data_IF_173571130711
#
_entry.id   IF_173571130711
#
_cell.length_a   1.000
_cell.length_b   1.000
_cell.length_c   1.000
_cell.angle_alpha   90.00
_cell.angle_beta   90.00
_cell.angle_gamma   90.00
#
_symmetry.space_group_name_H-M   'P 1'
#
loop_
_entity.id
_entity.type
_entity.pdbx_description
1 polymer ?
#
# COMPACT_ATOMS: atom_id res chain seq x y z
N UNK A 1 8.00 -21.85 -19.07
CA UNK A 1 7.42 -21.08 -17.89
C UNK A 1 7.89 -21.28 -16.56
N UNK A 2 8.19 -20.04 -15.84
CA UNK A 2 8.29 -20.21 -14.58
C UNK A 2 7.20 -21.02 -13.76
N UNK A 3 7.42 -21.74 -12.58
CA UNK A 3 6.08 -22.48 -11.84
C UNK A 3 5.48 -21.09 -10.82
N UNK A 4 4.05 -21.15 -10.80
CA UNK A 4 3.30 -20.16 -10.36
C UNK A 4 3.33 -20.20 -9.04
N UNK A 5 3.68 -18.86 -8.50
CA UNK A 5 4.03 -18.39 -7.20
C UNK A 5 2.79 -19.29 -6.14
N UNK A 6 2.95 -19.74 -5.10
CA UNK A 6 2.01 -20.15 -4.09
C UNK A 6 2.18 -19.99 -2.53
N UNK A 7 3.62 -19.78 -2.56
CA UNK A 7 4.27 -19.56 -1.06
C UNK A 7 4.77 -18.52 -1.37
N UNK A 8 4.36 -17.30 -0.39
CA UNK A 8 4.61 -15.97 -0.32
C UNK A 8 5.06 -15.60 1.25
N UNK A 9 6.01 -14.87 1.14
CA UNK A 9 6.72 -14.27 2.38
C UNK A 9 6.02 -12.78 2.69
N UNK A 10 5.57 -12.39 3.81
CA UNK A 10 4.79 -11.30 4.03
C UNK A 10 6.05 -10.64 5.36
N UNK A 11 6.87 -9.40 5.33
CA UNK A 11 7.27 -9.08 6.01
C UNK A 11 6.86 -7.65 6.52
N UNK A 12 6.94 -7.20 8.27
CA UNK A 12 6.33 -6.15 8.65
C UNK A 12 4.41 -6.54 8.40
N UNK A 13 4.11 -6.60 9.35
CA UNK A 13 3.00 -7.60 9.72
C UNK A 13 1.53 -6.33 10.71
N UNK A 14 2.27 -4.86 10.08
CA UNK A 14 0.95 -3.51 10.70
C UNK A 14 0.04 -3.75 9.76
N UNK A 15 -0.64 -2.63 9.68
CA UNK A 15 -1.86 -2.55 8.90
C UNK A 15 -2.01 -3.39 7.55
N UNK A 16 -0.65 -2.71 6.35
CA UNK A 16 -0.83 -3.06 5.61
C UNK A 16 -0.36 -4.53 5.39
N UNK A 17 0.73 -5.16 6.00
CA UNK A 17 1.01 -6.71 5.86
C UNK A 17 -0.08 -7.22 6.18
N UNK A 18 -0.66 -7.26 7.59
CA UNK A 18 -1.61 -8.24 8.12
C UNK A 18 -2.98 -7.85 6.44
N UNK A 19 -3.20 -6.68 6.00
CA UNK A 19 -4.02 -6.76 4.98
C UNK A 19 -3.84 -7.14 3.50
N UNK A 20 -2.41 -7.58 2.70
CA UNK A 20 -1.36 -8.34 2.16
C UNK A 20 -1.89 -9.48 2.43
N UNK A 21 -1.73 -9.99 3.43
CA UNK A 21 -1.56 -11.12 4.26
C UNK A 21 -3.01 -11.97 3.89
N UNK A 22 -3.60 -11.06 4.00
CA UNK A 22 -5.15 -11.80 4.40
C UNK A 22 -5.68 -12.13 2.69
N UNK A 23 -5.21 -10.60 1.44
CA UNK A 23 -5.06 -10.87 0.48
C UNK A 23 -5.08 -12.17 -0.66
N UNK A 24 -3.43 -12.42 0.04
CA UNK A 24 -2.67 -13.64 -0.33
C UNK A 24 -3.46 -14.99 0.04
N UNK A 25 -3.84 -14.66 1.67
CA UNK A 25 -4.69 -16.05 1.55
C UNK A 25 -6.15 -16.32 1.27
N UNK A 26 -6.86 -15.04 1.17
CA UNK A 26 -7.34 -15.29 0.02
C UNK A 26 -8.21 -15.68 -1.33
N UNK A 27 -6.60 -15.33 -1.64
CA UNK A 27 -6.24 -16.10 -3.13
C UNK A 27 -5.99 -17.27 -3.81
N UNK A 28 -5.84 -18.26 -2.28
CA UNK A 28 -5.01 -19.48 -2.22
C UNK A 28 -3.85 -19.76 -1.82
N UNK A 29 -2.95 -19.26 -1.53
CA UNK A 29 -1.62 -18.79 -1.25
C UNK A 29 -1.29 -19.45 0.04
N UNK A 30 -0.43 -20.44 -0.17
CA UNK A 30 0.20 -20.03 1.60
C UNK A 30 1.24 -18.80 1.94
N UNK A 31 1.30 -18.22 3.16
CA UNK A 31 1.88 -17.33 3.55
C UNK A 31 2.02 -17.67 4.79
N UNK A 32 3.91 -17.11 4.96
CA UNK A 32 4.64 -16.92 5.88
C UNK A 32 4.56 -15.67 6.19
N UNK A 33 3.98 -15.38 7.25
CA UNK A 33 4.24 -13.31 7.72
C UNK A 33 4.93 -13.78 8.69
N UNK A 34 5.99 -12.37 8.57
CA UNK A 34 6.94 -12.12 9.73
C UNK A 34 7.14 -10.79 10.34
N UNK A 35 7.03 -10.73 11.74
CA UNK A 35 7.51 -9.82 11.81
C UNK A 35 8.56 -9.89 13.46
N UNK A 36 8.70 -8.66 14.24
CA UNK A 36 9.91 -9.13 15.27
C UNK A 36 9.79 -9.11 16.05
N UNK A 37 8.37 -9.50 16.91
CA UNK A 37 8.24 -10.28 18.12
C UNK A 37 6.82 -10.96 18.22
N UNK A 38 6.95 -12.02 18.88
CA UNK A 38 6.00 -12.32 19.38
C UNK A 38 4.96 -11.38 19.40
N UNK A 39 4.34 -10.39 20.70
CA UNK A 39 3.46 -9.44 20.51
C UNK A 39 2.71 -8.84 19.18
N UNK A 40 3.71 -8.40 17.97
CA UNK A 40 3.37 -8.02 16.82
C UNK A 40 2.70 -9.49 16.04
N UNK A 41 3.48 -10.34 16.15
CA UNK A 41 2.81 -11.62 15.34
C UNK A 41 1.11 -11.99 15.70
N UNK A 42 0.65 -11.93 17.19
CA UNK A 42 -0.77 -11.66 17.66
C UNK A 42 -1.68 -10.80 16.85
N UNK A 43 -0.98 -9.31 17.69
CA UNK A 43 -1.60 -8.45 16.73
C UNK A 43 -2.31 -8.69 15.42
N UNK A 44 -1.04 -9.55 14.42
CA UNK A 44 -1.38 -9.60 12.93
C UNK A 44 -2.10 -10.95 12.88
N UNK A 45 -2.14 -11.81 13.76
CA UNK A 45 -3.08 -13.01 13.44
C UNK A 45 -4.30 -12.36 13.86
N UNK A 46 -4.86 -11.07 14.85
CA UNK A 46 -6.06 -11.02 15.39
C UNK A 46 -6.26 -10.16 14.21
N UNK A 47 -5.77 -9.17 13.94
CA UNK A 47 -6.30 -8.50 12.00
C UNK A 47 -6.85 -9.16 11.18
N UNK A 48 -5.80 -10.17 10.85
CA UNK A 48 -6.01 -11.47 9.63
C UNK A 48 -7.65 -11.63 9.83
N UNK A 49 -7.42 -12.61 11.24
CA UNK A 49 -8.29 -13.55 12.16
C UNK A 49 -10.32 -12.44 11.81
N UNK A 50 -9.99 -11.32 12.30
CA UNK A 50 -11.26 -10.66 12.34
C UNK A 50 -11.37 -9.94 10.84
N UNK A 51 -10.82 -9.67 9.76
CA UNK A 51 -10.56 -9.64 8.23
C UNK A 51 -11.42 -10.58 7.90
N UNK A 52 -10.94 -11.51 7.74
CA UNK A 52 -11.50 -12.99 7.32
C UNK A 52 -12.89 -12.87 7.73
N UNK A 53 -13.48 -13.13 9.21
CA UNK A 53 -14.49 -13.06 9.60
C UNK A 53 -15.27 -11.95 8.98
N UNK A 54 -14.96 -10.76 9.07
CA UNK A 54 -15.87 -9.84 8.08
C UNK A 54 -15.90 -10.29 6.98
N UNK A 55 -15.44 -10.85 6.42
CA UNK A 55 -16.00 -11.37 4.85
C UNK A 55 -16.90 -12.44 4.88
N UNK A 56 -17.11 -13.50 5.85
CA UNK A 56 -17.78 -14.48 5.90
C UNK A 56 -18.94 -13.40 6.67
N UNK A 57 -19.28 -12.63 7.46
CA UNK A 57 -19.91 -11.73 8.63
C UNK A 57 -21.15 -11.06 6.70
N UNK A 58 -20.28 -10.48 5.68
CA UNK A 58 -20.79 -9.90 4.55
C UNK A 58 -21.53 -10.83 3.59
N UNK A 59 -21.29 -12.00 3.54
CA UNK A 59 -21.76 -13.15 2.86
C UNK A 59 -20.32 -13.42 1.50
N UNK A 60 -19.59 -12.81 1.67
CA UNK A 60 -18.49 -12.60 0.48
C UNK A 60 -17.58 -14.03 0.27
N UNK A 61 -17.73 -14.77 1.38
CA UNK A 61 -17.15 -15.71 1.83
C UNK A 61 -17.80 -17.17 2.62
N UNK A 62 -17.43 -18.26 2.82
CA UNK A 62 -17.77 -19.42 3.72
C UNK A 62 -17.11 -19.42 4.83
N UNK A 63 -17.06 -19.86 5.99
CA UNK A 63 -16.54 -20.02 7.17
C UNK A 63 -15.53 -21.18 7.05
N UNK A 64 -16.10 -22.07 6.13
CA UNK A 64 -14.76 -23.64 5.48
C UNK A 64 -13.71 -22.22 4.31
N UNK A 65 -14.02 -21.66 3.59
CA UNK A 65 -13.21 -20.92 3.02
C UNK A 65 -12.29 -19.88 3.92
N UNK A 66 -12.96 -19.62 5.26
CA UNK A 66 -12.12 -18.34 6.18
C UNK A 66 -11.00 -19.56 7.16
N UNK A 67 -11.88 -20.69 7.71
CA UNK A 67 -10.64 -21.76 7.78
C UNK A 67 -9.63 -22.60 7.16
N UNK A 68 -10.15 -22.88 5.81
CA UNK A 68 -8.86 -23.32 4.53
C UNK A 68 -7.66 -22.32 4.44
N UNK A 69 -8.28 -20.66 4.69
CA UNK A 69 -7.19 -19.57 4.33
C UNK A 69 -6.53 -19.67 5.87
N UNK A 70 -7.01 -19.24 7.14
CA UNK A 70 -5.97 -19.54 8.57
C UNK A 70 -5.01 -20.35 8.32
N UNK A 71 -5.73 -22.45 8.35
CA UNK A 71 -4.66 -23.19 7.51
C UNK A 71 -3.34 -23.28 6.61
N UNK A 72 -3.32 -22.08 5.95
CA UNK A 72 -2.15 -21.58 5.24
C UNK A 72 -1.53 -20.49 5.70
N UNK A 73 -1.77 -19.94 6.85
CA UNK A 73 -1.56 -18.55 7.59
C UNK A 73 0.19 -19.69 8.19
N UNK A 74 1.59 -19.57 8.28
CA UNK A 74 2.30 -19.38 9.38
C UNK A 74 2.78 -17.95 9.57
N UNK A 75 3.58 -17.96 11.00
CA UNK A 75 3.79 -17.08 11.67
C UNK A 75 5.23 -17.21 12.14
N UNK A 76 6.23 -16.42 11.62
CA UNK A 76 7.79 -16.38 12.55
C UNK A 76 8.29 -15.35 12.44
N UNK A 77 8.65 -15.14 14.36
CA UNK A 77 10.11 -13.76 14.25
C UNK A 77 11.03 -13.60 13.33
N UNK A 78 11.66 -15.01 13.08
CA UNK A 78 12.98 -15.45 12.11
C UNK A 78 13.17 -15.51 10.48
N UNK A 79 13.82 -14.57 10.07
CA UNK A 79 14.02 -14.78 8.78
C UNK A 79 14.04 -15.56 8.04
N UNK A 80 15.07 -17.23 8.49
CA UNK A 80 15.00 -17.75 8.14
C UNK A 80 13.80 -18.94 7.68
N UNK A 81 12.45 -18.51 8.74
CA UNK A 81 10.98 -19.17 7.86
C UNK A 81 10.52 -18.72 6.34
N UNK A 82 11.49 -17.62 6.02
CA UNK A 82 11.08 -17.33 4.54
C UNK A 82 11.73 -17.93 3.21
N UNK A 83 13.05 -18.52 3.55
CA UNK A 83 13.21 -19.57 3.00
C UNK A 83 12.65 -20.31 1.68
N UNK A 84 12.07 -21.06 1.82
CA UNK A 84 11.17 -21.43 0.95
C UNK A 84 9.91 -20.54 0.08
N UNK A 85 10.00 -19.10 0.40
CA UNK A 85 9.25 -18.66 -0.25
C UNK A 85 9.48 -17.84 -1.48
N UNK A 86 8.72 -18.52 -2.43
CA UNK A 86 8.81 -18.11 -3.28
C UNK A 86 9.12 -16.53 -4.51
N UNK A 87 8.18 -15.55 -3.78
CA UNK A 87 8.23 -14.21 -3.50
C UNK A 87 8.02 -13.55 -1.87
N UNK A 88 8.82 -12.62 -1.83
CA UNK A 88 8.40 -12.11 -0.61
C UNK A 88 8.30 -10.79 -0.64
N UNK A 89 7.08 -10.42 0.26
CA UNK A 89 6.29 -9.13 0.18
C UNK A 89 7.00 -8.08 1.53
N UNK A 90 7.70 -7.20 1.04
CA UNK A 90 8.21 -6.24 2.63
C UNK A 90 7.21 -4.91 2.89
N UNK A 91 6.31 -4.55 3.62
CA UNK A 91 5.40 -3.53 4.65
C UNK A 91 6.33 -3.35 5.76
N UNK A 92 7.45 -3.06 5.84
CA UNK A 92 7.59 -2.11 7.30
C UNK A 92 7.74 -0.60 6.95
N UNK A 93 8.87 -0.04 8.25
CA UNK A 93 8.67 1.20 8.22
C UNK A 93 9.14 1.95 6.72
N UNK A 94 8.45 2.84 6.41
CA UNK A 94 8.60 3.37 5.09
C UNK A 94 10.23 4.18 5.13
N UNK A 95 11.14 3.47 5.74
CA UNK A 95 12.61 4.08 5.89
C UNK A 95 13.41 3.49 4.72
N UNK A 96 14.21 4.42 3.73
CA UNK A 96 15.47 3.39 2.70
C UNK A 96 16.18 2.62 3.48
N UNK A 97 16.76 3.09 3.96
CA UNK A 97 17.87 2.22 5.00
C UNK A 97 17.47 1.11 5.35
N UNK A 98 16.21 0.65 6.35
CA UNK A 98 15.75 -0.30 7.26
C UNK A 98 15.12 -1.04 6.05
N UNK A 99 14.90 -0.92 4.54
CA UNK A 99 14.27 -1.46 3.59
C UNK A 99 15.57 -1.92 2.80
N UNK A 100 16.63 -1.45 2.41
CA UNK A 100 17.73 -1.54 1.75
C UNK A 100 18.33 -2.63 2.88
N UNK A 101 18.47 -2.95 3.95
CA UNK A 101 18.98 -3.43 5.09
C UNK A 101 18.14 -5.42 5.09
N UNK A 102 16.94 -5.01 5.24
CA UNK A 102 15.93 -6.07 4.79
C UNK A 102 16.25 -6.69 3.40
N UNK A 103 16.85 -6.30 2.19
CA UNK A 103 16.75 -6.61 0.97
C UNK A 103 17.87 -7.56 1.12
N UNK A 104 18.93 -6.83 1.26
CA UNK A 104 20.20 -7.71 1.66
C UNK A 104 20.13 -8.84 2.50
N UNK A 105 19.29 -8.86 3.30
CA UNK A 105 19.07 -9.84 5.01
C UNK A 105 18.62 -11.05 3.71
N UNK A 106 17.25 -11.10 3.19
CA UNK A 106 16.67 -11.83 2.65
C UNK A 106 17.07 -12.33 1.29
N UNK A 107 18.42 -11.71 0.68
CA UNK A 107 19.43 -12.42 -0.02
C UNK A 107 19.49 -13.54 0.31
N UNK A 108 20.44 -13.82 1.98
CA UNK A 108 20.79 -14.30 2.33
C UNK A 108 19.92 -15.30 2.97
N UNK A 109 18.62 -15.11 2.44
CA UNK A 109 17.82 -16.25 2.99
C UNK A 109 16.86 -16.92 2.21
N UNK A 110 16.39 -16.73 1.21
CA UNK A 110 15.81 -17.13 0.29
C UNK A 110 16.33 -17.57 -0.96
N UNK A 111 15.74 -18.63 -1.65
CA UNK A 111 16.30 -19.03 -2.70
C UNK A 111 16.65 -18.26 -3.71
N UNK A 112 17.53 -17.99 -4.43
CA UNK A 112 17.99 -17.65 -5.51
C UNK A 112 17.19 -16.66 -6.37
N UNK A 113 15.82 -18.16 -6.94
CA UNK A 113 14.90 -17.79 -7.84
C UNK A 113 13.70 -16.46 -6.79
N UNK A 114 13.81 -16.72 -5.45
CA UNK A 114 12.49 -15.77 -5.45
C UNK A 114 13.17 -14.25 -5.81
N UNK A 115 11.68 -13.65 -5.80
CA UNK A 115 11.28 -12.42 -5.79
C UNK A 115 10.67 -11.66 -4.74
N UNK A 116 11.63 -10.23 -4.60
CA UNK A 116 11.41 -9.39 -3.74
C UNK A 116 10.59 -8.47 -3.91
N UNK A 117 9.51 -8.13 -3.38
CA UNK A 117 8.88 -6.86 -3.91
C UNK A 117 8.86 -5.71 -2.58
N UNK A 118 8.72 -4.63 -2.90
CA UNK A 118 7.90 -4.07 -1.65
C UNK A 118 7.30 -3.21 -1.57
N UNK A 119 5.99 -2.74 -0.88
CA UNK A 119 4.75 -1.88 -1.03
C UNK A 119 5.28 -0.64 0.12
N UNK A 120 6.04 0.16 -0.46
CA UNK A 120 6.09 1.41 -0.45
C UNK A 120 5.25 2.48 -1.43
N UNK A 121 4.78 3.11 -0.72
CA UNK A 121 4.25 4.27 -1.79
C UNK A 121 5.31 5.26 -2.35
N UNK A 122 6.33 6.10 -1.94
CA UNK A 122 7.08 6.98 -2.18
C UNK A 122 8.27 6.96 -2.68
N UNK A 123 8.94 5.92 -1.78
CA UNK A 123 10.69 5.64 -1.78
C UNK A 123 10.86 4.91 -3.53
N UNK A 124 11.70 4.92 -4.31
CA UNK A 124 12.06 4.34 -4.85
C UNK A 124 12.31 2.23 -5.12
N UNK A 125 11.98 2.36 -6.11
CA UNK A 125 11.82 0.65 -5.80
C UNK A 125 12.89 0.31 -6.08
N UNK A 126 13.75 1.03 -7.10
CA UNK A 126 14.99 0.89 -7.70
C UNK A 126 16.37 1.11 -6.94
N UNK A 127 15.84 2.15 -5.90
CA UNK A 127 16.99 2.68 -5.27
C UNK A 127 16.26 1.75 -3.79
N UNK A 128 15.70 1.16 -3.71
CA UNK A 128 15.41 0.21 -2.11
C UNK A 128 16.41 -1.61 -2.69
N UNK A 129 16.14 -1.75 -4.13
CA UNK A 129 16.24 -2.69 -5.01
C UNK A 129 17.70 -2.81 -4.56
N UNK A 130 18.61 -1.85 -4.94
CA UNK A 130 20.13 -1.75 -4.68
C UNK A 130 20.39 -2.26 -3.51
N UNK A 131 20.19 -2.55 -2.44
CA UNK A 131 20.01 -2.96 -1.36
C UNK A 131 20.78 -4.83 -1.45
N UNK A 132 19.57 -5.15 -2.44
CA UNK A 132 19.87 -6.89 -3.24
C UNK A 132 21.09 -7.24 -3.72
N UNK A 133 21.49 -8.71 -3.99
CA UNK A 133 22.86 -8.74 -5.09
C UNK A 133 21.74 -9.24 -6.17
N UNK A 134 20.55 -9.63 -5.93
CA UNK A 134 20.09 -9.82 -7.01
C UNK A 134 18.76 -8.49 -7.80
N UNK A 135 19.11 -7.36 -8.04
CA UNK A 135 17.88 -6.53 -8.15
C UNK A 135 17.37 -6.86 -9.75
N UNK A 136 17.73 -7.35 -10.35
CA UNK A 136 16.62 -8.12 -11.03
C UNK A 136 15.89 -8.94 -10.79
N UNK A 137 15.54 -9.41 -9.68
CA UNK A 137 14.61 -9.83 -8.94
C UNK A 137 13.49 -9.51 -7.88
N UNK A 138 14.43 -8.15 -8.10
CA UNK A 138 13.23 -7.06 -7.28
C UNK A 138 12.60 -5.95 -8.26
N UNK A 139 11.23 -5.69 -7.33
CA UNK A 139 10.18 -4.48 -7.84
C UNK A 139 9.36 -4.17 -6.72
N UNK A 140 8.45 -3.31 -7.10
CA UNK A 140 6.88 -3.13 -6.33
C UNK A 140 6.06 -3.63 -6.30
N UNK A 141 5.23 -3.92 -4.92
CA UNK A 141 3.93 -4.32 -5.21
C UNK A 141 2.68 -3.32 -4.49
N UNK A 142 2.26 -2.28 -4.87
CA UNK A 142 1.77 -1.40 -4.39
C UNK A 142 0.04 -1.22 -4.38
N UNK A 143 0.19 -2.37 -3.22
CA UNK A 143 -1.22 -2.11 -2.37
C UNK A 143 -1.89 -0.63 -1.41
N UNK A 144 -3.49 -0.44 -1.75
CA UNK A 144 -3.42 0.65 -1.58
C UNK A 144 -4.64 0.47 -0.20
N UNK A 145 -4.76 0.69 0.78
CA UNK A 145 -5.47 1.26 2.09
C UNK A 145 -7.15 1.09 2.42
N UNK A 146 -7.25 0.48 2.53
CA UNK A 146 -7.34 -1.21 2.57
C UNK A 146 -6.68 -2.27 2.09
N UNK A 147 -6.08 -2.68 2.19
CA UNK A 147 -5.73 -4.11 0.95
C UNK A 147 -6.85 -4.82 0.88
N UNK A 148 -7.35 -5.75 1.60
CA UNK A 148 -8.28 -6.23 0.85
C UNK A 148 -9.49 -5.92 0.75
N UNK A 149 -9.59 -4.40 0.50
CA UNK A 149 -10.83 -4.00 0.30
C UNK A 149 -10.54 -3.43 -1.34
N UNK A 150 -9.32 -2.54 -1.41
CA UNK A 150 -9.13 -1.68 -2.05
C UNK A 150 -8.62 -3.08 -3.65
N UNK A 151 -9.36 -2.85 -4.77
CA UNK A 151 -8.88 -3.63 -5.79
C UNK A 151 -8.28 -3.74 -6.38
N UNK A 152 -7.25 -2.44 -6.54
CA UNK A 152 -6.10 -2.07 -7.48
C UNK A 152 -4.81 -2.47 -6.56
N UNK A 153 -3.59 -2.93 -7.20
CA UNK A 153 -2.46 -2.68 -7.08
C UNK A 153 -1.98 -2.73 -8.18
N UNK A 154 -0.77 -1.58 -7.84
CA UNK A 154 0.24 -1.10 -9.13
C UNK A 154 1.80 -1.90 -8.78
N UNK A 155 1.90 -2.78 -9.95
CA UNK A 155 2.93 -3.50 -10.19
C UNK A 155 4.37 -2.68 -10.71
N UNK A 156 4.61 -2.47 -10.08
CA UNK A 156 6.30 -1.32 -10.21
C UNK A 156 7.17 -2.12 -10.62
N UNK A 157 7.90 -1.65 -11.99
CA UNK A 157 9.05 -2.07 -12.46
C UNK A 157 10.31 -0.85 -12.04
N UNK A 158 11.09 -1.86 -11.11
CA UNK A 158 12.45 -1.40 -10.68
C UNK A 158 13.63 -1.04 -12.67
N UNK A 159 14.81 -0.71 -12.46
CA UNK A 159 15.23 -0.29 -13.33
C UNK A 159 15.67 -1.38 -14.27
N UNK A 160 16.38 -2.38 -13.13
CA UNK A 160 16.96 -3.82 -13.34
C UNK A 160 16.26 -4.49 -13.00
N UNK A 161 14.66 -4.33 -13.22
CA UNK A 161 13.63 -5.71 -12.31
C UNK A 161 13.53 -6.24 -14.25
N UNK A 162 14.16 -8.03 -14.24
CA UNK A 162 13.30 -8.53 -15.40
C UNK A 162 12.29 -9.16 -15.71
N UNK A 163 11.74 -9.39 -16.95
CA UNK A 163 10.58 -9.75 -17.43
C UNK A 163 10.37 -10.87 -16.82
N UNK A 164 10.88 -12.04 -16.38
CA UNK A 164 10.11 -13.04 -16.02
C UNK A 164 9.74 -13.01 -14.21
N UNK A 165 10.19 -12.09 -13.33
CA UNK A 165 10.03 -11.98 -12.14
C UNK A 165 8.70 -11.04 -12.15
N UNK A 166 8.89 -10.07 -12.87
CA UNK A 166 7.79 -9.12 -12.99
C UNK A 166 6.53 -10.10 -13.63
N UNK A 167 6.54 -10.50 -14.82
CA UNK A 167 5.54 -11.47 -15.43
C UNK A 167 4.73 -12.17 -14.15
N UNK A 168 5.69 -13.12 -13.39
CA UNK A 168 4.72 -13.80 -12.03
C UNK A 168 4.81 -13.12 -10.94
N UNK A 169 5.39 -11.86 -10.52
CA UNK A 169 3.99 -10.65 -9.44
C UNK A 169 3.04 -10.67 -10.31
N UNK A 170 2.81 -9.67 -11.26
CA UNK A 170 1.77 -9.59 -11.85
C UNK A 170 0.77 -10.60 -12.09
N UNK A 171 1.06 -11.77 -12.82
CA UNK A 171 0.10 -13.21 -12.85
C UNK A 171 -0.47 -13.28 -11.32
N UNK A 172 -0.04 -13.18 -10.05
CA UNK A 172 0.12 -13.58 -9.21
C UNK A 172 -1.07 -12.75 -7.89
N UNK A 173 -0.64 -11.29 -8.35
CA UNK A 173 -1.68 -10.26 -7.86
C UNK A 173 -2.99 -10.64 -9.18
N UNK A 174 -3.17 -10.84 -9.99
CA UNK A 174 -4.34 -10.80 -10.94
C UNK A 174 -4.82 -12.53 -10.10
N UNK A 175 -4.04 -13.49 -10.13
CA UNK A 175 -4.54 -14.76 -9.31
C UNK A 175 -5.70 -14.30 -7.92
N UNK A 176 -4.71 -13.48 -7.06
CA UNK A 176 -5.53 -13.23 -6.09
C UNK A 176 -6.63 -12.02 -6.39
N UNK A 177 -7.40 -11.50 -7.42
CA UNK A 177 -8.40 -11.20 -7.35
C UNK A 177 -8.64 -10.18 -7.71
N UNK A 178 -7.01 -9.07 -7.69
CA UNK A 178 -6.72 -7.70 -8.24
C UNK A 178 -6.77 -7.39 -9.47
N UNK A 179 -7.15 -6.08 -9.35
CA UNK A 179 -6.90 -5.56 -10.54
C UNK A 179 -5.58 -4.98 -10.55
N UNK A 180 -4.56 -5.72 -10.94
CA UNK A 180 -3.01 -5.06 -11.57
C UNK A 180 -2.57 -4.27 -12.55
N UNK A 181 -2.36 -3.41 -12.55
CA UNK A 181 -1.79 -1.84 -13.58
C UNK A 181 -0.34 -2.46 -13.20
N UNK A 182 0.44 -1.61 -14.39
CA UNK A 182 1.47 -1.59 -14.80
C UNK A 182 2.41 -0.61 -14.75
N UNK A 183 3.84 -0.01 -14.09
CA UNK A 183 4.26 0.77 -14.22
C UNK A 183 5.33 1.10 -13.73
N UNK A 184 6.47 1.69 -14.20
CA UNK A 184 7.75 2.06 -14.29
C UNK A 184 7.83 2.55 -12.54
N UNK A 185 8.86 2.53 -12.05
CA UNK A 185 9.42 3.32 -10.87
C UNK A 185 9.63 4.42 -11.03
N UNK A 186 8.46 5.48 -11.06
CA UNK A 186 8.59 6.83 -11.10
C UNK A 186 7.87 7.67 -9.78
N UNK A 187 8.21 8.71 -9.61
CA UNK A 187 7.47 9.33 -8.20
C UNK A 187 6.44 9.40 -8.60
N UNK A 188 5.50 8.58 -7.05
CA UNK A 188 3.93 8.41 -7.03
C UNK A 188 3.60 7.24 -7.85
N UNK A 189 4.27 6.88 -8.66
CA UNK A 189 3.79 5.27 -9.64
C UNK A 189 2.79 6.29 -10.71
N UNK A 190 1.37 5.84 -10.90
CA UNK A 190 0.67 5.68 -11.78
C UNK A 190 -0.71 6.92 -10.66
N UNK A 191 -1.19 6.22 -9.64
CA UNK A 191 -2.44 7.09 -9.08
C UNK A 191 -1.92 8.27 -8.12
N UNK A 192 -0.52 8.03 -7.23
CA UNK A 192 -0.37 9.34 -6.33
C UNK A 192 -0.42 10.65 -7.25
N UNK A 193 0.91 10.13 -8.46
CA UNK A 193 1.50 11.22 -9.66
C UNK A 193 0.23 11.61 -10.42
N UNK A 194 -1.05 11.08 -10.20
CA UNK A 194 -2.14 12.03 -10.94
C UNK A 194 -2.86 12.92 -9.80
N UNK A 195 -3.77 12.20 -9.14
CA UNK A 195 -4.44 12.38 -7.49
C UNK A 195 -3.71 13.79 -7.04
N UNK A 196 -2.14 12.88 -6.02
CA UNK A 196 -1.91 14.49 -5.30
C UNK A 196 -2.01 15.69 -5.90
N UNK A 197 -1.46 16.60 -7.34
CA UNK A 197 -1.57 17.49 -7.91
C UNK A 197 -2.86 18.08 -7.94
N UNK A 198 -4.06 16.85 -8.00
CA UNK A 198 -5.29 16.97 -8.68
C UNK A 198 -5.92 17.48 -7.13
N UNK A 199 -5.52 16.90 -6.08
CA UNK A 199 -5.97 17.27 -4.82
C UNK A 199 -5.28 19.08 -4.58
N UNK A 200 -4.24 18.86 -4.65
CA UNK A 200 -3.75 20.19 -4.48
C UNK A 200 -4.10 21.42 -4.82
N UNK A 201 -4.62 21.31 -6.86
CA UNK A 201 -5.29 22.05 -7.11
C UNK A 201 -6.67 22.34 -6.84
N UNK A 202 -7.37 21.34 -6.48
CA UNK A 202 -8.73 21.73 -5.45
C UNK A 202 -8.14 22.60 -4.91
N UNK A 203 -7.50 22.57 -3.66
CA UNK A 203 -7.52 23.41 -2.23
C UNK A 203 -7.06 24.80 -2.87
N UNK A 204 -6.03 25.04 -3.82
CA UNK A 204 -6.25 26.47 -4.77
C UNK A 204 -6.79 26.40 -5.29
N UNK A 205 -7.18 26.00 -6.24
CA UNK A 205 -9.25 26.49 -6.44
C UNK A 205 -10.24 27.14 -5.60
N UNK A 206 -10.21 26.33 -4.64
CA UNK A 206 -11.45 26.87 -3.06
C UNK A 206 -10.60 28.27 -2.69
N UNK A 207 -9.01 28.41 -2.64
CA UNK A 207 -8.93 29.82 -1.90
C UNK A 207 -8.70 30.90 -3.28
N UNK A 208 -9.34 30.39 -4.61
CA UNK A 208 -9.20 31.56 -5.25
C UNK A 208 -10.79 31.82 -5.60
N UNK A 209 -11.30 31.10 -5.84
CA UNK A 209 -12.93 30.88 -6.47
C UNK A 209 -13.71 31.44 -5.17
N UNK A 210 -13.38 31.02 -3.87
CA UNK A 210 -14.07 31.51 -2.38
C UNK A 210 -15.13 30.99 -2.16
N UNK A 211 -15.41 30.01 -2.80
CA UNK A 211 -16.93 29.29 -1.90
C UNK A 211 -16.17 27.85 -1.28
N UNK A 212 -17.44 26.99 -0.65
CA UNK A 212 -17.45 26.17 0.41
C UNK A 212 -16.59 24.81 0.21
N UNK A 213 -16.06 24.39 0.64
CA UNK A 213 -15.55 22.68 0.26
C UNK A 213 -16.63 21.83 -0.52
N UNK A 214 -17.87 22.05 0.35
CA UNK A 214 -18.89 20.89 -0.03
C UNK A 214 -19.47 21.91 -1.90
N UNK A 215 -19.17 22.53 -2.34
CA UNK A 215 -19.62 23.10 -3.74
C UNK A 215 -18.93 22.41 -4.64
N UNK A 216 -17.23 22.64 -4.12
CA UNK A 216 -16.58 21.84 -4.82
C UNK A 216 -16.74 20.32 -5.23
N UNK A 217 -16.36 20.10 -4.07
CA UNK A 217 -17.06 18.26 -3.56
C UNK A 217 -18.23 18.09 -4.54
N UNK A 218 -19.56 18.67 -4.52
CA UNK A 218 -20.59 18.66 -5.67
C UNK A 218 -20.16 18.69 -6.93
N UNK A 219 -19.41 19.60 -7.51
CA UNK A 219 -18.78 19.86 -8.85
C UNK A 219 -18.31 18.88 -8.98
N UNK A 220 -17.67 18.24 -8.47
CA UNK A 220 -16.60 17.28 -8.99
C UNK A 220 -17.69 15.99 -9.55
N UNK A 221 -18.37 15.75 -7.92
CA UNK A 221 -19.21 14.46 -8.20
C UNK A 221 -20.41 14.15 -8.96
N UNK A 222 -21.05 15.74 -9.28
CA UNK A 222 -22.13 15.40 -10.42
C UNK A 222 -21.76 16.10 -11.82
N UNK A 223 -20.45 16.74 -11.67
CA UNK A 223 -20.25 17.70 -13.01
C UNK A 223 -18.83 17.00 -13.68
N UNK A 224 -18.18 16.06 -13.16
CA UNK A 224 -16.81 15.11 -13.21
C UNK A 224 -16.95 13.99 -13.17
N UNK A 225 -17.82 13.64 -12.55
CA UNK A 225 -18.52 12.07 -12.57
C UNK A 225 -17.37 11.21 -11.59
N UNK A 226 -16.58 12.01 -10.33
CA UNK A 226 -16.08 11.58 -9.30
C UNK A 226 -16.43 11.01 -8.33
N UNK A 227 -16.14 9.55 -7.93
CA UNK A 227 -16.85 8.73 -6.76
C UNK A 227 -17.02 9.01 -5.49
N UNK A 228 -15.94 10.18 -5.06
CA UNK A 228 -15.91 11.15 -4.02
C UNK A 228 -15.47 12.70 -4.66
N UNK A 229 -15.83 13.47 -3.51
CA UNK A 229 -15.43 14.96 -3.84
C UNK A 229 -14.20 14.93 -3.23
N UNK A 230 -13.14 15.87 -3.69
CA UNK A 230 -11.60 15.97 -3.35
C UNK A 230 -11.43 16.54 -1.82
N UNK A 231 -12.58 16.75 -1.12
CA UNK A 231 -12.07 17.78 0.09
C UNK A 231 -12.63 16.13 1.33
N UNK A 232 -13.57 15.66 0.38
CA UNK A 232 -13.72 14.73 1.30
C UNK A 232 -13.36 13.22 1.47
N UNK A 233 -12.30 13.01 0.22
CA UNK A 233 -11.57 12.34 -0.26
C UNK A 233 -10.23 12.84 0.76
N UNK A 234 -9.57 13.82 0.68
CA UNK A 234 -8.39 14.26 1.52
C UNK A 234 -8.76 14.44 2.87
N UNK A 235 -9.82 14.23 3.42
CA UNK A 235 -10.27 13.97 4.67
C UNK A 235 -9.97 12.42 5.54
N UNK A 236 -10.36 11.61 4.06
CA UNK A 236 -11.17 10.29 4.24
C UNK A 236 -9.67 9.82 4.50
N UNK A 237 -8.54 10.28 3.63
CA UNK A 237 -6.84 9.99 3.79
C UNK A 237 -6.14 9.87 4.59
N UNK A 238 -6.42 11.18 5.37
CA UNK A 238 -5.91 12.65 5.84
C UNK A 238 -5.05 13.21 5.76
N UNK A 239 -5.35 14.62 6.05
CA UNK A 239 -4.23 15.87 5.54
C UNK A 239 -2.85 15.50 5.62
N UNK A 240 -2.54 15.29 7.01
CA UNK A 240 -0.90 14.98 6.93
C UNK A 240 -0.22 13.75 6.20
N UNK A 241 -1.21 12.58 6.04
CA UNK A 241 -0.88 11.55 4.92
C UNK A 241 -0.17 12.23 3.83
N UNK A 242 -1.76 13.16 2.67
CA UNK A 242 -1.43 13.80 1.52
C UNK A 242 -0.44 15.00 2.22
N UNK A 243 -0.40 15.33 2.75
CA UNK A 243 0.91 16.49 2.78
C UNK A 243 2.41 15.96 2.55
N UNK A 244 2.69 14.64 3.69
CA UNK A 244 3.67 14.31 3.85
C UNK A 244 3.89 13.20 2.33
N UNK A 245 3.42 12.97 1.82
CA UNK A 245 3.23 12.76 0.32
C UNK A 245 3.41 13.19 -0.59
N UNK A 246 2.70 14.47 -0.70
CA UNK A 246 3.29 15.65 -1.41
C UNK A 246 4.48 16.20 -1.54
N UNK A 247 4.84 16.46 -0.55
CA UNK A 247 6.32 16.94 -0.13
C UNK A 247 7.24 15.83 -1.02
N UNK A 248 7.22 14.69 -0.80
CA UNK A 248 8.10 13.46 -1.11
C UNK A 248 8.09 13.36 -2.75
N UNK A 249 6.76 13.53 -3.53
CA UNK A 249 6.44 13.49 -4.36
C UNK A 249 7.02 15.16 -5.06
N UNK A 250 7.38 16.28 -4.61
CA UNK A 250 7.65 17.35 -5.07
C UNK A 250 9.16 17.38 -4.64
N UNK A 251 9.68 16.67 -3.82
CA UNK A 251 11.38 16.92 -3.45
C UNK A 251 11.45 16.04 -4.81
N UNK A 252 11.03 15.02 -5.33
CA UNK A 252 11.66 13.99 -6.51
C UNK A 252 11.31 14.57 -8.11
N UNK A 253 10.33 15.74 -8.19
CA UNK A 253 9.72 15.84 -9.05
C UNK A 253 10.23 17.37 -9.82
N UNK A 254 10.09 18.00 -8.55
CA UNK A 254 10.41 19.61 -8.70
C UNK A 254 9.56 20.48 -9.22
N UNK A 255 8.53 19.99 -9.75
CA UNK A 255 7.07 20.68 -10.16
C UNK A 255 6.36 21.44 -9.07
N UNK A 256 6.26 22.77 -9.25
CA UNK A 256 5.38 23.28 -8.37
C UNK A 256 3.95 22.72 -7.78
N UNK A 257 3.38 22.65 -8.84
CA UNK A 257 1.85 21.72 -8.24
C UNK A 257 2.22 20.52 -7.42
N UNK A 258 2.90 19.84 -7.74
CA UNK A 258 3.42 18.90 -6.37
C UNK A 258 3.05 18.98 -5.28
N UNK A 259 3.85 20.41 -5.11
CA UNK A 259 3.99 20.74 -3.28
C UNK A 259 2.86 21.26 -2.93
N UNK A 260 2.57 20.75 -1.76
CA UNK A 260 1.16 20.97 -0.70
C UNK A 260 0.85 22.66 -0.77
N UNK A 261 -0.32 23.01 -0.91
CA UNK A 261 -0.65 24.49 -0.58
C UNK A 261 -0.59 24.76 0.69
N UNK A 262 -0.56 26.11 1.09
CA UNK A 262 0.26 26.64 1.85
C UNK A 262 -1.36 26.04 3.72
N UNK A 263 -2.27 26.22 2.92
CA UNK A 263 -3.82 26.26 3.50
C UNK A 263 -3.38 24.29 4.39
N UNK A 264 -3.06 23.62 3.52
CA UNK A 264 -2.75 22.31 3.93
C UNK A 264 -1.93 21.86 4.96
N UNK A 265 -0.70 22.46 4.89
CA UNK A 265 0.36 22.43 5.78
C UNK A 265 -0.21 23.48 7.40
N UNK A 266 -0.96 24.59 7.80
CA UNK A 266 -1.48 25.23 8.41
C UNK A 266 -2.69 24.22 8.95
N UNK A 267 -3.27 23.83 8.33
CA UNK A 267 -4.94 22.70 8.83
C UNK A 267 -3.86 21.11 9.65
N UNK A 268 -2.82 20.92 9.02
CA UNK A 268 -1.91 19.84 9.81
C UNK A 268 -1.34 20.35 11.45
N UNK A 269 -1.18 21.52 10.89
CA UNK A 269 -0.07 21.80 11.94
C UNK A 269 -1.24 22.74 13.47
N UNK A 270 -2.39 22.80 12.51
CA UNK A 270 -3.74 22.58 13.72
C UNK A 270 -3.98 21.72 14.16
N UNK A 271 -3.50 19.87 14.40
CA UNK A 271 -4.01 18.97 14.09
C UNK A 271 -5.46 18.83 13.70
N UNK A 272 -6.10 19.25 12.59
CA UNK A 272 -7.27 19.36 11.65
C UNK A 272 -7.12 17.89 10.61
N UNK A 273 -6.65 16.75 10.88
CA UNK A 273 -6.43 15.66 9.98
C UNK A 273 -7.64 14.88 9.71
N UNK A 274 -8.94 15.44 9.52
CA UNK A 274 -9.73 15.07 8.46
C UNK A 274 -10.65 13.99 9.64
N UNK A 275 -11.20 12.57 9.02
CA UNK A 275 -11.88 11.87 9.52
C UNK A 275 -11.38 11.22 11.20
N UNK A 276 -10.15 11.22 10.99
CA UNK A 276 -9.26 10.54 12.27
C UNK A 276 -8.96 11.23 13.41
N UNK A 277 -9.24 12.40 13.44
CA UNK A 277 -9.32 13.40 14.08
C UNK A 277 -10.80 14.22 14.95
N UNK A 278 -11.91 13.45 13.96
CA UNK A 278 -13.24 14.11 13.98
C UNK A 278 -13.22 15.83 12.98
N UNK A 279 -12.14 16.14 12.66
CA UNK A 279 -11.96 17.54 11.95
C UNK A 279 -11.20 18.11 10.75
N UNK A 280 -11.60 18.03 9.73
CA UNK A 280 -10.56 18.58 8.86
C UNK A 280 -11.14 19.71 7.63
N UNK A 281 -11.45 19.27 6.58
CA UNK A 281 -12.35 20.35 6.07
C UNK A 281 -13.73 20.31 6.23
N UNK A 282 -13.95 19.06 6.56
CA UNK A 282 -15.57 18.77 7.51
C UNK A 282 -15.80 18.32 8.90
N UNK A 283 -16.64 18.94 9.34
CA UNK A 283 -17.01 18.54 10.45
C UNK A 283 -17.55 17.09 11.05
N UNK A 284 -16.67 16.03 11.50
CA UNK A 284 -17.62 14.61 11.63
C UNK A 284 -17.83 14.47 13.21
N UNK A 285 -17.92 15.46 14.25
CA UNK A 285 -17.99 15.22 15.39
C UNK A 285 -16.84 14.65 15.75
N UNK A 286 -16.89 14.44 17.22
CA UNK A 286 -15.88 13.54 18.15
C UNK A 286 -15.93 11.92 17.95
N UNK A 287 -15.25 11.77 17.64
CA UNK A 287 -14.80 10.23 17.18
C UNK A 287 -15.04 9.76 18.63
N UNK A 288 -15.80 8.39 18.69
CA UNK A 288 -16.02 7.89 19.77
C UNK A 288 -14.88 6.87 19.97
#
# INVERSE_FOLDING_TARGET
MEAAITRVGVVGLGTMGAGIAQVLLEGGCEVVGRDIDDAALERARARIEGGLARRVEKGRRSEDERRAALERLTLVCELGGLSECQLVIEAIVEEIGAKRELFAALDGVCGERAVLATNTSAISVTAIAAGSVRPERCLGLHFFNPAPLMPLVEVVRAEHTDDASYAAAYELIVACGKQAVRCNDTPGFVVNRLLIPALNDAVRALDEIGIEPSEIDLAMTSGAGWPMGPFRLMDLIGLDVHVHAAEALHADVGEPRMAPPPRLRRMVDAGLLGRKTGRGFYDYGATE
#
